data_IF_290146230233
#
_entry.id   IF_290146230233
#
_cell.length_a   1.000
_cell.length_b   1.000
_cell.length_c   1.000
_cell.angle_alpha   90.00
_cell.angle_beta   90.00
_cell.angle_gamma   90.00
#
_symmetry.space_group_name_H-M   'P 1'
#
loop_
_entity.id
_entity.type
_entity.pdbx_description
1 polymer ?
#
# COMPACT_ATOMS: atom_id res chain seq x y z
N UNK A 1 -3.37 -11.53 -0.58
CA UNK A 1 -1.87 -11.29 -0.34
C UNK A 1 -1.35 -10.24 0.19
N UNK A 2 -0.44 -10.45 1.46
CA UNK A 2 -0.22 -9.36 2.29
C UNK A 2 1.39 -8.74 1.95
N UNK A 3 1.63 -7.56 2.38
CA UNK A 3 2.77 -7.18 1.58
C UNK A 3 3.03 -6.29 2.69
N UNK A 4 4.62 -5.90 3.56
CA UNK A 4 4.99 -4.99 4.61
C UNK A 4 5.64 -4.53 4.07
N UNK A 5 5.65 -3.04 4.66
CA UNK A 5 6.46 -1.83 4.09
C UNK A 5 7.31 -1.36 5.54
N UNK A 6 8.46 -1.79 5.97
CA UNK A 6 9.02 -1.32 7.29
C UNK A 6 9.77 0.20 6.81
N UNK A 7 10.00 0.34 8.42
CA UNK A 7 10.16 1.87 8.65
C UNK A 7 11.37 2.17 7.62
N UNK A 8 12.77 1.09 7.35
CA UNK A 8 13.77 1.51 6.95
C UNK A 8 13.00 2.19 5.55
N UNK A 9 12.37 1.28 4.74
CA UNK A 9 12.17 1.38 3.51
C UNK A 9 11.36 2.71 3.17
N UNK A 10 10.84 3.43 4.28
CA UNK A 10 10.27 4.79 4.12
C UNK A 10 11.26 5.67 4.85
N UNK A 11 12.37 5.50 5.45
CA UNK A 11 12.86 6.63 5.66
C UNK A 11 13.29 7.11 4.72
N UNK A 12 13.28 8.98 4.58
CA UNK A 12 13.68 9.63 3.53
C UNK A 12 12.66 9.69 2.26
N UNK A 13 11.50 9.07 2.65
CA UNK A 13 10.57 8.97 1.70
C UNK A 13 9.66 10.24 1.94
N UNK A 14 9.07 10.89 0.53
CA UNK A 14 8.69 12.19 0.88
C UNK A 14 6.93 11.69 1.28
N UNK A 15 6.28 10.93 0.53
CA UNK A 15 5.13 10.25 0.66
C UNK A 15 5.24 9.02 0.63
N UNK A 16 4.62 7.79 1.78
CA UNK A 16 4.51 6.57 1.91
C UNK A 16 3.68 6.01 0.64
N UNK A 17 2.85 6.36 -0.29
CA UNK A 17 1.88 5.84 -1.29
C UNK A 17 2.83 5.60 -2.34
N UNK A 18 4.09 6.71 -2.17
CA UNK A 18 5.05 6.25 -3.84
C UNK A 18 5.62 4.78 -3.59
N UNK A 19 5.83 4.14 -2.49
CA UNK A 19 6.61 2.81 -2.33
C UNK A 19 5.57 1.63 -2.56
N UNK A 20 4.54 2.30 -1.76
CA UNK A 20 2.94 1.24 -1.96
C UNK A 20 2.70 0.95 -3.29
N UNK A 21 2.84 1.94 -4.23
CA UNK A 21 2.54 1.91 -5.79
C UNK A 21 3.96 0.97 -6.17
N UNK A 22 5.24 1.51 -5.78
CA UNK A 22 6.14 0.69 -6.24
C UNK A 22 5.99 -0.99 -5.79
N UNK A 23 5.46 -1.28 -4.86
CA UNK A 23 5.67 -2.74 -4.39
C UNK A 23 4.43 -3.48 -5.03
N UNK A 24 3.21 -2.54 -5.72
CA UNK A 24 1.96 -3.20 -5.92
C UNK A 24 2.44 -3.33 -7.56
N UNK A 25 3.26 -2.42 -8.04
CA UNK A 25 3.53 -2.68 -9.51
C UNK A 25 4.66 -4.05 -9.83
N UNK A 26 5.24 -4.56 -8.82
CA UNK A 26 6.66 -5.76 -8.52
C UNK A 26 5.04 -7.18 -8.50
N UNK A 27 4.09 -6.44 -8.51
CA UNK A 27 2.76 -8.27 -8.07
C UNK A 27 2.36 -8.17 -9.80
N UNK A 28 2.57 -9.65 -9.95
CA UNK A 28 2.12 -10.10 -11.56
C UNK A 28 1.20 -9.40 -12.53
N UNK A 29 1.41 -8.79 -13.33
CA UNK A 29 -0.02 -8.59 -14.10
C UNK A 29 -1.03 -7.65 -14.08
N UNK A 30 -0.58 -6.40 -13.57
CA UNK A 30 -1.21 -5.10 -12.74
C UNK A 30 -1.18 -4.34 -13.76
N UNK A 31 -1.88 -3.28 -14.21
CA UNK A 31 -1.89 -1.90 -14.80
C UNK A 31 -1.97 -0.77 -14.75
N UNK A 32 -2.84 -0.77 -13.63
CA UNK A 32 -3.64 1.00 -13.31
C UNK A 32 -3.77 0.44 -11.42
N UNK A 33 -3.45 1.31 -10.69
CA UNK A 33 -3.85 1.38 -9.58
C UNK A 33 -5.06 2.74 -9.68
N UNK A 34 -5.98 2.49 -9.06
CA UNK A 34 -7.05 3.74 -8.62
C UNK A 34 -7.37 3.92 -7.38
N UNK A 35 -7.32 5.16 -6.95
CA UNK A 35 -7.56 5.28 -5.14
C UNK A 35 -8.86 5.16 -5.43
N UNK A 36 -9.64 4.63 -4.32
CA UNK A 36 -11.03 4.74 -3.78
C UNK A 36 -11.41 5.62 -2.82
N UNK A 37 -10.62 5.12 -1.83
CA UNK A 37 -11.46 5.73 -1.02
C UNK A 37 -9.72 6.45 0.56
N UNK A 38 -9.57 7.72 0.98
CA UNK A 38 -8.65 7.59 2.34
C UNK A 38 -9.22 8.32 3.38
N UNK A 39 -8.97 7.33 4.49
CA UNK A 39 -9.58 7.86 5.94
C UNK A 39 -8.39 7.48 6.68
N UNK A 40 -8.95 8.37 7.92
CA UNK A 40 -8.21 7.95 9.15
C UNK A 40 -8.69 7.03 10.42
N UNK A 41 -8.60 6.60 11.15
CA UNK A 41 -9.04 5.54 12.05
C UNK A 41 -8.35 5.50 13.52
N UNK A 42 -8.67 6.07 14.50
CA UNK A 42 -7.38 5.93 15.59
C UNK A 42 -6.33 5.98 15.58
N UNK A 43 -5.92 7.04 14.70
CA UNK A 43 -4.37 7.26 14.28
C UNK A 43 -3.76 6.15 13.49
N UNK A 44 -4.50 5.91 12.57
CA UNK A 44 -3.82 4.89 11.21
C UNK A 44 -4.77 5.20 9.99
N UNK A 45 -4.34 5.62 9.28
CA UNK A 45 -4.36 5.80 7.79
C UNK A 45 -4.67 5.03 7.15
N UNK A 46 -5.84 4.45 6.34
CA UNK A 46 -6.68 3.67 5.73
C UNK A 46 -6.84 4.31 4.13
N UNK A 47 -6.11 3.60 3.31
CA UNK A 47 -6.22 3.59 2.36
C UNK A 47 -6.93 2.63 1.63
N UNK A 48 -7.84 2.56 0.56
CA UNK A 48 -8.48 1.77 0.11
C UNK A 48 -8.27 1.94 -1.74
N UNK A 49 -7.48 0.65 -2.71
CA UNK A 49 -7.17 0.71 -4.15
C UNK A 49 -8.06 -0.34 -4.89
N UNK A 50 -8.11 0.05 -6.59
CA UNK A 50 -8.43 -0.97 -6.77
C UNK A 50 -7.27 -1.16 -7.63
N UNK A 51 -6.84 -2.42 -8.27
CA UNK A 51 -5.52 -3.11 -8.72
C UNK A 51 -6.41 -3.33 -10.19
N UNK A 52 -5.99 -3.40 -11.43
CA UNK A 52 -6.51 -3.45 -12.86
C UNK A 52 -5.96 -4.72 -13.46
N UNK A 53 -6.36 -5.86 -13.94
CA UNK A 53 -5.53 -6.67 -14.27
C UNK A 53 -5.03 -6.66 -15.83
N UNK A 54 -4.25 -6.82 -16.18
CA UNK A 54 -3.46 -6.61 -17.78
C UNK A 54 -4.40 -7.70 -18.75
N UNK A 55 -3.92 -9.35 -18.03
CA UNK A 55 -4.31 -10.54 -18.78
C UNK A 55 -5.82 -10.53 -19.04
N UNK A 56 -6.67 -10.20 -18.38
CA UNK A 56 -8.07 -10.27 -18.22
C UNK A 56 -8.92 -8.93 -18.67
N UNK A 57 -9.55 -9.23 -20.08
CA UNK A 57 -10.48 -7.83 -20.83
C UNK A 57 -12.06 -8.20 -19.42
N UNK A 58 -11.86 -7.47 -18.63
CA UNK A 58 -13.23 -7.55 -17.94
C UNK A 58 -13.00 -6.63 -16.34
N UNK A 59 -13.90 -6.90 -15.70
CA UNK A 59 -13.78 -6.36 -14.23
C UNK A 59 -12.97 -7.21 -13.19
N UNK A 60 -12.14 -7.68 -13.46
CA UNK A 60 -11.11 -8.81 -12.58
C UNK A 60 -10.39 -7.55 -11.87
N UNK A 61 -11.14 -6.89 -11.04
CA UNK A 61 -9.87 -5.58 -10.39
C UNK A 61 -10.42 -6.39 -8.63
N UNK A 62 -9.24 -5.94 -8.05
CA UNK A 62 -9.06 -6.88 -6.99
C UNK A 62 -9.40 -5.31 -5.89
N UNK A 63 -9.27 -5.51 -4.62
CA UNK A 63 -9.57 -4.55 -3.41
C UNK A 63 -8.37 -4.04 -2.86
N UNK A 64 -7.59 -3.73 -2.51
CA UNK A 64 -6.78 -2.31 -1.88
C UNK A 64 -6.64 -1.97 -0.46
N UNK A 65 -6.19 -2.66 0.99
CA UNK A 65 -6.33 -2.19 1.94
C UNK A 65 -4.99 -1.75 2.66
N UNK A 66 -4.52 -0.75 2.75
CA UNK A 66 -3.24 -0.15 2.66
C UNK A 66 -3.44 0.76 4.05
N UNK A 67 -2.66 0.57 5.47
CA UNK A 67 -3.27 0.65 6.70
C UNK A 67 -1.40 1.22 6.92
N UNK A 68 -1.49 2.39 6.89
CA UNK A 68 -0.38 3.20 7.28
C UNK A 68 0.00 3.80 8.76
N UNK A 69 0.29 3.22 9.75
CA UNK A 69 0.78 3.32 11.49
C UNK A 69 1.45 4.68 11.74
N UNK A 70 1.93 5.03 11.00
CA UNK A 70 2.95 6.19 11.34
C UNK A 70 4.57 5.96 11.41
N UNK A 71 5.68 6.92 11.20
CA UNK A 71 6.94 6.44 11.35
C UNK A 71 7.25 7.76 12.58
N UNK A 72 8.34 7.55 13.51
CA UNK A 72 9.13 8.65 14.11
C UNK A 72 10.12 8.35 14.44
N UNK A 73 11.21 9.04 14.74
CA UNK A 73 12.36 9.50 15.09
C UNK A 73 13.12 7.72 15.96
N UNK A 74 11.74 7.45 16.86
CA UNK A 74 11.83 6.34 17.75
C UNK A 74 11.82 4.55 17.31
N UNK A 75 10.83 4.95 16.12
CA UNK A 75 10.51 3.96 15.43
C UNK A 75 11.78 3.03 15.38
N UNK A 76 12.01 1.57 15.19
CA UNK A 76 12.95 0.75 14.43
C UNK A 76 13.17 0.56 13.26
N UNK A 77 13.91 0.15 12.52
CA UNK A 77 14.25 0.29 11.22
C UNK A 77 13.20 -0.72 10.72
N UNK A 78 13.50 -2.23 11.35
CA UNK A 78 12.89 -3.14 11.18
C UNK A 78 11.30 -3.34 11.24
N UNK A 79 10.63 -2.32 11.88
CA UNK A 79 9.09 -2.58 12.22
C UNK A 79 8.25 -2.07 11.06
N UNK A 80 7.28 -3.43 10.31
CA UNK A 80 6.32 -2.92 9.85
C UNK A 80 5.54 -1.67 9.99
N UNK A 81 5.43 -0.74 9.10
CA UNK A 81 4.71 0.43 9.67
C UNK A 81 3.35 0.91 8.50
N UNK A 82 3.59 -0.02 7.38
CA UNK A 82 2.66 -0.11 6.29
C UNK A 82 2.10 -1.07 6.20
N UNK A 83 1.18 -1.95 6.13
CA UNK A 83 0.66 -3.05 5.64
C UNK A 83 -0.15 -2.71 4.94
N UNK A 84 -0.18 -3.79 3.88
CA UNK A 84 -0.70 -3.85 2.24
C UNK A 84 -1.44 -5.33 2.16
N UNK A 85 -2.87 -5.71 2.17
CA UNK A 85 -3.79 -6.26 1.64
C UNK A 85 -4.45 -6.48 0.37
N UNK A 86 -4.57 -7.41 -0.05
CA UNK A 86 -4.80 -7.58 -1.71
C UNK A 86 -5.79 -8.93 -1.49
N UNK A 87 -7.10 -8.44 -1.89
CA UNK A 87 -8.29 -9.40 -1.50
C UNK A 87 -7.98 -10.45 -3.15
#
# INVERSE_FOLDING_TARGET
MNINITAAELRGVVDYMDVVTEKLYDVDGWTDIEQVNRSEMGGVEVTELRLYNRYVDGDDIQNVYVRYYGINDGTPDDKAVVDIEID
#
